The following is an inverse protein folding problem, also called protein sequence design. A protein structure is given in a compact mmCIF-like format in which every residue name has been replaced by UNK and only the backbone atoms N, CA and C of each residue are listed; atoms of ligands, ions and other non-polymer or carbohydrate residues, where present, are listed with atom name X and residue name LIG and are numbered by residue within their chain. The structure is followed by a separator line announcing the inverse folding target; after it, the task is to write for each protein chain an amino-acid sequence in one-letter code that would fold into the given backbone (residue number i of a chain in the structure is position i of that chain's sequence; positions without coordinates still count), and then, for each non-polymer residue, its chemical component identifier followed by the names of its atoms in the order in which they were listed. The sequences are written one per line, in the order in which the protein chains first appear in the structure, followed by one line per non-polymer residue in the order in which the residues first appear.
data_IF_908078279520
#
_entry.id   IF_908078279520
#
_cell.length_a   1.000
_cell.length_b   1.000
_cell.length_c   1.000
_cell.angle_alpha   90.00
_cell.angle_beta   90.00
_cell.angle_gamma   90.00
#
_symmetry.space_group_name_H-M   'P 1'
#
loop_
_entity.id
_entity.type
_entity.pdbx_description
1 polymer ?
#
# COMPACT_ATOMS: atom_id res chain seq x y z
N UNK A 1 -12.10 17.60 5.34
CA UNK A 1 -13.08 16.42 4.84
C UNK A 1 -12.49 15.81 4.05
N UNK A 2 -11.81 15.70 2.93
CA UNK A 2 -11.31 14.46 2.28
C UNK A 2 -10.09 13.78 2.34
N UNK A 3 -9.09 14.61 3.49
CA UNK A 3 -7.97 13.59 3.91
C UNK A 3 -8.14 12.47 5.13
N UNK A 4 -9.09 12.83 5.32
CA UNK A 4 -9.83 12.16 6.77
C UNK A 4 -10.39 11.13 6.22
N UNK A 5 -11.65 11.25 5.37
CA UNK A 5 -12.21 10.17 4.47
C UNK A 5 -11.76 9.08 3.89
N UNK A 6 -9.99 9.87 3.55
CA UNK A 6 -9.28 9.06 2.56
C UNK A 6 -8.44 7.74 3.76
N UNK A 7 -8.35 8.52 4.75
CA UNK A 7 -7.63 7.98 6.66
C UNK A 7 -8.61 6.56 6.26
N UNK A 8 -9.65 7.12 6.73
CA UNK A 8 -10.56 5.59 7.44
C UNK A 8 -10.89 4.67 6.55
N UNK A 9 -11.15 5.60 5.17
CA UNK A 9 -10.99 4.02 4.19
C UNK A 9 -9.48 3.35 3.79
N UNK A 10 -8.42 3.86 4.06
CA UNK A 10 -7.44 2.64 3.76
C UNK A 10 -7.58 2.06 5.10
N UNK A 11 -7.83 2.47 6.03
CA UNK A 11 -7.58 1.66 7.51
C UNK A 11 -8.72 0.77 7.45
N UNK A 12 -9.81 0.91 6.31
CA UNK A 12 -11.36 -0.32 6.29
C UNK A 12 -10.44 -1.41 5.13
N UNK A 13 -9.53 -0.80 4.26
CA UNK A 13 -9.43 -1.84 3.64
C UNK A 13 -8.20 -2.62 3.77
N UNK A 14 -7.29 -1.94 4.82
CA UNK A 14 -6.05 -2.74 5.64
C UNK A 14 -6.66 -3.38 6.51
N UNK A 15 -7.95 -3.60 6.95
CA UNK A 15 -8.80 -4.19 7.83
C UNK A 15 -9.44 -5.51 7.30
N UNK A 16 -10.12 -5.02 5.79
CA UNK A 16 -10.51 -6.27 4.98
C UNK A 16 -10.00 -6.75 4.58
N UNK A 17 -8.39 -6.64 4.42
CA UNK A 17 -7.66 -7.60 3.80
C UNK A 17 -6.69 -8.63 4.68
N UNK A 18 -6.95 -8.29 5.90
CA UNK A 18 -6.41 -9.10 6.97
C UNK A 18 -7.65 -9.87 7.48
N UNK A 19 -8.53 -9.59 7.55
CA UNK A 19 -10.20 -10.48 8.30
C UNK A 19 -10.21 -11.22 6.94
N UNK A 20 -9.82 -12.60 7.70
CA UNK A 20 -9.96 -13.73 7.02
C UNK A 20 -11.45 -14.21 7.81
N UNK A 21 -12.73 -14.61 7.31
CA UNK A 21 -13.80 -15.03 7.34
C UNK A 21 -13.81 -16.88 7.12
N UNK A 22 -12.64 -17.45 6.07
CA UNK A 22 -12.26 -19.14 6.43
C UNK A 22 -10.86 -18.87 6.94
N UNK A 23 -10.35 -19.90 7.65
CA UNK A 23 -8.85 -20.14 7.67
C UNK A 23 -8.25 -20.94 6.99
N UNK A 24 -8.16 -20.47 5.69
CA UNK A 24 -8.09 -21.33 4.53
C UNK A 24 -6.39 -21.10 4.16
N UNK A 25 -5.34 -20.28 4.92
CA UNK A 25 -4.10 -19.91 4.76
C UNK A 25 -3.07 -20.58 5.26
N UNK A 26 -2.14 -21.38 4.90
CA UNK A 26 -1.07 -21.75 5.78
C UNK A 26 0.00 -20.56 6.36
N UNK A 27 0.40 -20.74 7.62
CA UNK A 27 1.35 -19.56 8.29
C UNK A 27 2.11 -18.90 7.54
N UNK A 28 2.64 -19.01 6.09
CA UNK A 28 3.32 -18.29 5.72
C UNK A 28 2.23 -17.20 4.44
N UNK A 29 1.50 -18.07 4.57
CA UNK A 29 0.46 -17.32 3.71
C UNK A 29 -0.51 -15.94 4.11
N UNK A 30 -0.37 -15.85 5.30
CA UNK A 30 -0.92 -15.11 6.31
C UNK A 30 0.18 -13.84 6.36
N UNK A 31 1.62 -14.83 6.56
CA UNK A 31 2.67 -13.53 7.56
C UNK A 31 2.95 -12.49 5.76
N UNK A 32 3.17 -13.10 4.62
CA UNK A 32 3.05 -12.21 3.43
C UNK A 32 1.95 -11.29 2.94
N UNK A 33 0.52 -11.72 3.44
CA UNK A 33 -0.54 -10.70 3.22
C UNK A 33 -0.62 -9.99 4.93
N UNK A 34 -0.10 -9.82 5.43
CA UNK A 34 0.36 -8.89 6.66
C UNK A 34 1.36 -7.98 6.37
N UNK A 35 2.39 -8.73 5.91
CA UNK A 35 3.42 -7.81 5.44
C UNK A 35 3.35 -6.61 4.28
N UNK A 36 2.58 -7.33 3.38
CA UNK A 36 2.11 -6.29 2.04
C UNK A 36 0.98 -5.58 2.20
N UNK A 37 -0.11 -5.98 3.57
CA UNK A 37 -1.10 -4.90 3.89
C UNK A 37 -0.08 -3.85 4.76
N UNK A 38 0.72 -4.65 5.73
CA UNK A 38 1.54 -3.50 6.69
C UNK A 38 2.62 -2.35 5.56
N UNK A 39 2.63 -3.04 4.01
CA UNK A 39 3.04 -1.96 3.20
C UNK A 39 2.43 -0.61 2.53
N UNK A 40 1.23 -1.22 1.85
CA UNK A 40 0.20 -0.30 1.75
C UNK A 40 -0.26 0.60 3.06
N UNK A 41 -0.35 0.09 4.09
CA UNK A 41 -0.76 0.89 4.99
C UNK A 41 0.48 2.16 5.42
N UNK A 42 2.10 1.45 5.73
CA UNK A 42 3.38 2.72 5.86
C UNK A 42 3.21 3.61 4.73
N UNK A 43 2.51 3.08 3.82
CA UNK A 43 3.24 4.09 2.35
C UNK A 43 2.02 5.23 2.43
N UNK A 44 0.46 4.92 2.61
CA UNK A 44 -0.23 5.95 2.77
C UNK A 44 -0.67 6.95 3.85
N UNK A 45 -0.64 5.88 5.20
CA UNK A 45 -1.11 6.14 6.24
C UNK A 45 -0.14 7.95 6.52
N UNK A 46 0.88 7.88 6.60
CA UNK A 46 2.06 8.93 7.38
C UNK A 46 1.42 10.35 6.41
N UNK A 47 1.31 10.10 5.12
CA UNK A 47 0.93 11.31 4.29
C UNK A 47 -0.50 11.80 4.96
N UNK A 48 -1.26 10.51 4.47
CA UNK A 48 -2.71 11.26 4.91
C UNK A 48 -3.02 11.69 6.51
N UNK A 49 -2.55 11.38 7.35
CA UNK A 49 -2.62 11.95 8.39
C UNK A 49 -2.20 13.11 8.60
N UNK A 50 -0.65 13.42 8.15
CA UNK A 50 -0.35 14.84 7.79
C UNK A 50 -1.36 15.93 7.55
N UNK A 51 -2.02 15.41 5.69
CA UNK A 51 -3.33 16.33 5.50
C UNK A 51 -4.47 16.46 6.02
N UNK A 52 -4.75 15.27 6.90
CA UNK A 52 -5.73 14.77 7.63
C UNK A 52 -5.58 15.91 8.74
N UNK A 53 -4.75 16.03 9.58
CA UNK A 53 -4.33 17.14 10.87
C UNK A 53 -3.80 18.67 10.29
N UNK A 54 -3.26 18.71 9.34
CA UNK A 54 -3.29 19.92 8.63
C UNK A 54 -3.16 20.08 6.73
N UNK A 55 -4.52 20.22 6.80
CA UNK A 55 -5.19 20.55 5.23
C UNK A 55 -4.47 21.85 4.53
N UNK A 56 -3.64 21.46 3.82
CA UNK A 56 -2.91 22.47 2.60
C UNK A 56 -2.78 21.64 1.39
N UNK A 57 -2.47 22.78 0.29
CA UNK A 57 -2.53 21.97 -1.30
C UNK A 57 -0.74 21.07 -0.99
N UNK A 58 0.05 21.20 -0.80
CA UNK A 58 1.30 20.18 -0.78
C UNK A 58 1.06 19.32 -0.34
N UNK A 59 0.74 19.41 0.89
CA UNK A 59 0.35 18.01 1.74
C UNK A 59 -0.56 17.28 1.40
N UNK A 60 -2.06 17.72 0.33
CA UNK A 60 -2.73 17.18 -0.10
C UNK A 60 -1.87 16.25 -1.63
N UNK A 61 -1.52 17.23 -2.17
CA UNK A 61 -0.99 16.84 -3.39
C UNK A 61 0.30 15.47 -2.67
N UNK A 62 1.18 15.66 -2.09
CA UNK A 62 1.74 14.37 -1.22
C UNK A 62 1.37 13.23 -0.85
N UNK A 63 0.01 13.86 0.05
CA UNK A 63 -1.00 12.51 0.04
C UNK A 63 -1.53 11.80 -1.14
N UNK A 64 -2.01 12.12 -2.18
CA UNK A 64 -2.06 11.59 -3.43
C UNK A 64 -0.86 10.90 -3.94
N UNK A 65 0.58 11.66 -4.43
CA UNK A 65 1.64 10.86 -4.38
C UNK A 65 1.71 9.45 -3.91
N UNK A 66 1.56 9.87 -2.89
CA UNK A 66 1.89 8.37 -1.82
C UNK A 66 0.58 7.32 -2.15
N UNK A 67 -0.36 7.59 -2.15
CA UNK A 67 -1.68 7.09 -2.51
C UNK A 67 -0.91 5.86 -3.42
N UNK A 68 -0.86 7.24 -4.66
CA UNK A 68 -0.48 6.44 -6.15
C UNK A 68 0.80 5.50 -5.46
N UNK A 69 1.59 5.61 -5.12
CA UNK A 69 3.08 4.59 -4.63
C UNK A 69 2.07 3.41 -4.04
N UNK A 70 1.50 3.34 -3.13
CA UNK A 70 0.66 2.57 -2.57
C UNK A 70 -0.21 1.78 -2.82
N UNK A 71 -0.67 1.63 -4.30
CA UNK A 71 -1.05 0.68 -5.28
C UNK A 71 -0.22 -0.63 -5.12
N UNK A 72 0.77 -0.04 -5.25
CA UNK A 72 1.53 -1.45 -5.89
C UNK A 72 1.89 -2.44 -4.53
N UNK A 73 1.98 -2.44 -3.41
CA UNK A 73 1.49 -2.85 -2.21
C UNK A 73 0.42 -3.46 -2.22
N UNK A 74 -1.10 -3.06 -2.52
CA UNK A 74 -2.08 -3.15 -2.26
C UNK A 74 -2.10 -4.03 -3.35
N UNK A 75 -2.08 -3.92 -4.94
CA UNK A 75 -1.96 -4.89 -5.77
C UNK A 75 -1.61 -6.42 -5.46
N UNK A 76 -0.02 -6.58 -4.86
CA UNK A 76 0.23 -7.60 -4.26
C UNK A 76 0.21 -8.32 -3.19
N UNK A 77 -1.25 -7.27 -2.24
CA UNK A 77 -1.76 -7.75 -0.86
C UNK A 77 -2.96 -8.23 -1.28
N UNK A 78 -3.66 -8.02 -2.61
CA UNK A 78 -4.58 -8.68 -3.48
C UNK A 78 -4.08 -9.65 -4.43
N UNK A 79 -3.14 -9.91 -4.57
CA UNK A 79 -2.76 -11.20 -5.29
C UNK A 79 -2.40 -12.02 -4.55
N UNK A 80 -1.67 -11.82 -3.09
CA UNK A 80 -1.42 -12.89 -2.26
C UNK A 80 -3.35 -13.21 -1.41
N UNK A 81 -3.89 -12.28 -0.96
CA UNK A 81 -5.34 -12.69 -1.02
C UNK A 81 -6.38 -13.54 -1.94
N UNK A 82 -5.52 -13.60 -3.58
CA UNK A 82 -6.33 -14.64 -3.88
C UNK A 82 -5.40 -15.80 -4.28
N UNK A 83 -4.46 -15.85 -3.22
CA UNK A 83 -4.03 -17.25 -3.36
C UNK A 83 -2.44 -17.10 -4.23
N UNK A 84 -2.07 -16.35 -4.80
CA UNK A 84 -1.16 -16.40 -5.73
C UNK A 84 -0.07 -15.38 -4.89
N UNK A 85 0.55 -16.10 -4.79
CA UNK A 85 1.60 -15.75 -3.97
C UNK A 85 3.21 -15.06 -4.70
N UNK A 86 3.45 -16.13 -5.55
CA UNK A 86 4.27 -15.74 -6.88
C UNK A 86 3.81 -14.44 -7.29
N UNK A 87 2.92 -14.04 -7.86
CA UNK A 87 2.44 -12.88 -8.66
C UNK A 87 2.35 -11.75 -7.48
N UNK A 88 1.98 -11.82 -6.50
CA UNK A 88 2.81 -10.80 -5.52
C UNK A 88 3.94 -10.54 -4.91
N UNK A 89 4.80 -11.61 -5.00
CA UNK A 89 6.31 -11.10 -4.42
C UNK A 89 6.70 -10.39 -6.02
N UNK A 90 6.26 -11.23 -7.07
CA UNK A 90 6.94 -10.41 -8.36
C UNK A 90 6.51 -8.99 -8.59
N UNK A 91 5.14 -8.62 -8.21
CA UNK A 91 4.70 -7.23 -8.43
C UNK A 91 5.41 -6.42 -7.44
N UNK A 92 5.80 -6.89 -6.04
CA UNK A 92 6.81 -5.83 -5.11
C UNK A 92 8.16 -6.24 -5.32
N UNK A 93 9.01 -7.25 -6.20
CA UNK A 93 9.91 -7.00 -6.59
C UNK A 93 10.37 -6.00 -7.71
N UNK A 94 9.14 -5.86 -8.47
CA UNK A 94 9.41 -4.26 -9.36
C UNK A 94 9.62 -2.87 -8.51
N UNK A 95 9.41 -3.18 -7.51
CA UNK A 95 9.35 -1.64 -6.89
C UNK A 95 11.04 -1.37 -6.85
N UNK A 96 11.85 -2.04 -6.18
CA UNK A 96 13.43 -1.80 -6.00
C UNK A 96 13.94 -1.62 -7.77
N UNK A 97 13.76 -2.28 -8.56
CA UNK A 97 13.92 -2.34 -9.85
C UNK A 97 13.71 -1.09 -10.37
N UNK A 98 12.23 -0.65 -10.30
CA UNK A 98 11.40 0.66 -11.15
C UNK A 98 12.23 1.62 -10.66
N UNK A 99 12.47 2.15 -8.54
CA UNK A 99 12.96 2.83 -7.95
C UNK A 99 14.85 3.01 -8.40
N UNK A 100 15.79 1.95 -9.37
CA UNK A 100 16.80 1.92 -9.50
C UNK A 100 16.73 2.66 -10.96
N UNK A 101 16.00 2.00 -11.79
CA UNK A 101 15.85 2.33 -12.83
C UNK A 101 15.68 3.71 -13.29
N UNK A 102 14.74 4.64 -12.30
CA UNK A 102 14.33 6.25 -12.55
C UNK A 102 15.06 6.87 -12.14
N UNK A 103 15.93 6.41 -10.72
CA UNK A 103 17.04 6.82 -10.47
C UNK A 103 18.30 7.32 -11.40
N UNK A 104 18.24 6.61 -12.79
CA UNK A 104 19.11 5.90 -14.00
C UNK A 104 18.91 7.06 -14.86
N UNK A 105 17.40 7.65 -14.77
CA UNK A 105 16.84 8.81 -15.84
C UNK A 105 17.25 10.10 -15.78
N UNK A 106 17.83 10.81 -14.74
CA UNK A 106 18.39 11.94 -14.34
C UNK A 106 17.27 12.40 -14.10
N UNK A 107 16.73 13.57 -12.89
CA UNK A 107 16.39 14.40 -12.03
C UNK A 107 17.38 15.12 -12.52
N UNK A 108 17.71 16.18 -13.44
CA UNK A 108 18.31 17.54 -13.04
C UNK A 108 17.99 17.94 -12.04
#
# INVERSE_FOLDING_TARGET
TAPVTALTAAAGIGAALTHERRPSRGAPGRLLLTALTGAYLRTAARPLTHAALNPSPPLTQRAVGSGIRAMIPLQAALAARAGAAGSALAVMGLVPLARALARKVSPT
#
